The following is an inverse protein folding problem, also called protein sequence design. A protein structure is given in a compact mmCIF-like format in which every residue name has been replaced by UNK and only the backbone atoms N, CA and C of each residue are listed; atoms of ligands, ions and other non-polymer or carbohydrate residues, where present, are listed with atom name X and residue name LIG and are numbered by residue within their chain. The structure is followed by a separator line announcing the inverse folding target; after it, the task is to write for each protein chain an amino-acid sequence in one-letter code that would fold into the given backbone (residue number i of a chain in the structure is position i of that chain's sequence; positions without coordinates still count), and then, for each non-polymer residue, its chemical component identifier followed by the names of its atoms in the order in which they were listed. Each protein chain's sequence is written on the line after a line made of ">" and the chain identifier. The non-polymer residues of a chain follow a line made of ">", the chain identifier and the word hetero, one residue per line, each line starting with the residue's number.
data_IF_172309220422
#
_entry.id   IF_172309220422
#
_cell.length_a   1.000
_cell.length_b   1.000
_cell.length_c   1.000
_cell.angle_alpha   90.00
_cell.angle_beta   90.00
_cell.angle_gamma   90.00
#
_symmetry.space_group_name_H-M   'P 1'
#
loop_
_entity.id
_entity.type
_entity.pdbx_description
1 polymer ?
#
# COMPACT_ATOMS: atom_id res chain seq x y z
N UNK A 1 -0.87 0.35 11.01
CA UNK A 1 -0.91 0.09 10.13
C UNK A 1 -0.77 0.77 8.82
N UNK A 2 -0.74 0.87 7.73
CA UNK A 2 -0.37 1.15 6.44
C UNK A 2 -1.33 1.78 5.72
N UNK A 3 -1.50 3.12 5.51
CA UNK A 3 -2.72 4.36 5.52
C UNK A 3 -2.46 4.66 3.64
N UNK A 4 -1.91 3.83 2.85
CA UNK A 4 -1.82 4.01 1.64
C UNK A 4 -3.12 4.46 0.99
N UNK A 5 -4.37 4.34 1.02
CA UNK A 5 -5.21 5.14 -0.13
C UNK A 5 -4.92 6.70 1.08
N UNK A 6 -4.85 6.98 1.67
CA UNK A 6 -5.02 8.28 2.25
C UNK A 6 -3.59 9.21 1.97
N UNK A 7 -2.16 8.29 1.54
CA UNK A 7 -1.73 8.98 1.23
C UNK A 7 -1.57 9.58 -0.48
N UNK A 8 -2.28 8.64 -1.08
CA UNK A 8 -1.78 9.07 -2.23
C UNK A 8 -3.41 10.24 -2.64
N UNK A 9 -3.99 10.11 -1.79
CA UNK A 9 -5.30 11.43 -1.96
C UNK A 9 -4.53 12.21 -1.08
N UNK A 10 -3.44 12.53 -0.20
CA UNK A 10 -3.03 13.63 -0.27
C UNK A 10 -2.21 14.28 -1.25
N UNK A 11 -1.12 13.10 -1.46
CA UNK A 11 -0.84 13.83 -2.19
C UNK A 11 -0.90 13.94 -3.73
N UNK A 12 -2.32 13.47 -4.38
CA UNK A 12 -3.05 14.03 -4.95
C UNK A 12 -3.56 15.70 -5.03
N UNK A 13 -3.52 15.27 -3.46
CA UNK A 13 -4.50 17.41 -3.44
C UNK A 13 -3.28 18.49 -3.20
N UNK A 14 -1.66 17.69 -2.60
CA UNK A 14 -1.04 18.75 -2.30
C UNK A 14 0.33 19.16 -3.73
N UNK A 15 0.50 17.60 -4.32
CA UNK A 15 0.96 18.23 -5.57
C UNK A 15 0.38 18.04 -6.74
N UNK A 16 -0.91 18.05 -7.03
CA UNK A 16 -1.64 18.12 -8.00
C UNK A 16 -1.37 16.62 -9.18
N UNK A 17 -1.92 15.31 -8.31
CA UNK A 17 -1.26 14.55 -9.06
C UNK A 17 -2.33 13.75 -10.00
N UNK A 18 -2.19 13.63 -11.33
CA UNK A 18 -3.72 12.70 -11.77
C UNK A 18 -3.99 11.87 -11.42
N UNK A 19 -4.94 11.37 -10.43
CA UNK A 19 -5.78 10.00 -10.39
C UNK A 19 -5.11 8.80 -10.04
N UNK A 20 -5.05 9.03 -8.69
CA UNK A 20 -3.32 7.40 -8.33
C UNK A 20 -4.28 6.36 -8.12
N UNK A 21 -5.31 5.66 -9.29
CA UNK A 21 -5.91 4.39 -8.86
C UNK A 21 -4.11 3.59 -9.34
N UNK A 22 -4.29 2.14 -8.58
CA UNK A 22 -3.16 1.72 -8.44
C UNK A 22 -3.42 0.07 -8.59
N UNK A 23 -2.49 -0.67 -8.50
CA UNK A 23 -2.72 -2.05 -8.49
C UNK A 23 -2.28 -3.12 -7.47
N UNK A 24 -2.03 -3.43 -6.01
CA UNK A 24 -1.42 -4.21 -5.31
C UNK A 24 -0.89 -5.72 -6.03
N UNK A 25 0.33 -4.72 -5.80
CA UNK A 25 1.48 -6.52 -6.60
C UNK A 25 2.67 -6.55 -5.43
N UNK A 26 3.27 -7.45 -5.10
CA UNK A 26 3.97 -7.72 -4.21
C UNK A 26 3.56 -7.60 -2.70
N UNK A 27 2.34 -7.61 -2.59
CA UNK A 27 1.90 -7.85 -1.19
C UNK A 27 2.25 -9.28 -0.56
N UNK A 28 2.93 -8.94 0.93
CA UNK A 28 2.90 -9.97 1.31
C UNK A 28 1.70 -10.61 1.99
N UNK A 29 1.66 -11.78 1.71
CA UNK A 29 0.17 -12.08 2.18
C UNK A 29 -0.14 -11.99 4.28
N UNK A 30 -0.79 -12.00 4.51
CA UNK A 30 -1.17 -12.31 5.93
C UNK A 30 -1.10 -13.58 6.27
N UNK A 31 -0.97 -14.44 5.22
CA UNK A 31 -0.90 -16.09 5.97
C UNK A 31 0.88 -16.06 5.93
N UNK A 32 1.14 -16.46 6.52
CA UNK A 32 2.22 -16.97 7.50
C UNK A 32 3.86 -15.53 7.72
N UNK A 33 2.98 -15.02 8.46
CA UNK A 33 3.97 -13.75 9.01
C UNK A 33 5.09 -14.72 9.92
N UNK A 34 6.55 -14.42 9.41
CA UNK A 34 7.72 -14.89 9.87
C UNK A 34 7.31 -15.03 10.99
N UNK A 35 7.42 -15.82 12.71
CA UNK A 35 6.87 -15.86 13.91
C UNK A 35 7.92 -14.53 14.46
N UNK A 36 7.28 -13.57 14.70
CA UNK A 36 8.19 -12.29 15.15
C UNK A 36 9.12 -12.52 15.84
N UNK A 37 10.03 -12.06 16.03
CA UNK A 37 11.26 -11.97 16.97
C UNK A 37 11.18 -12.24 18.50
N UNK A 38 11.87 -13.70 18.79
CA UNK A 38 11.46 -13.64 20.60
C UNK A 38 11.79 -12.41 21.12
N UNK A 39 10.94 -12.57 22.37
CA UNK A 39 10.90 -10.75 23.35
C UNK A 39 12.85 -10.57 22.72
N UNK A 40 13.78 -10.84 23.45
CA UNK A 40 14.96 -10.60 23.30
C UNK A 40 15.60 -10.08 21.81
N UNK A 41 15.33 -10.91 21.10
CA UNK A 41 15.62 -10.20 19.90
C UNK A 41 14.86 -9.21 19.33
N UNK A 42 13.50 -8.98 19.65
CA UNK A 42 12.67 -7.70 19.24
C UNK A 42 13.54 -6.19 20.56
N UNK A 43 13.30 -6.88 21.77
CA UNK A 43 13.80 -5.65 22.56
C UNK A 43 15.34 -5.43 22.24
N UNK A 44 16.19 -5.92 21.70
CA UNK A 44 17.28 -6.05 20.63
C UNK A 44 17.37 -4.79 19.50
N UNK A 45 16.41 -5.44 18.34
CA UNK A 45 16.24 -4.49 17.60
C UNK A 45 15.48 -3.16 17.99
N UNK A 46 14.60 -3.18 18.71
CA UNK A 46 13.73 -1.69 19.02
C UNK A 46 15.49 -0.75 19.92
N UNK A 47 16.07 -1.50 20.83
CA UNK A 47 16.83 -0.76 21.07
C UNK A 47 18.31 -0.41 20.70
N UNK A 48 18.47 -0.79 19.12
CA UNK A 48 19.33 -0.39 17.58
C UNK A 48 18.53 0.79 17.20
N UNK A 49 17.05 0.67 17.00
CA UNK A 49 16.51 1.71 16.08
C UNK A 49 15.73 2.58 16.99
N UNK A 50 16.00 3.06 18.09
CA UNK A 50 15.21 4.23 19.37
C UNK A 50 14.81 5.43 18.37
N UNK A 51 16.23 5.99 17.70
CA UNK A 51 15.84 6.94 16.43
C UNK A 51 14.79 6.65 15.12
N UNK A 52 14.63 5.74 14.80
CA UNK A 52 13.65 5.40 13.71
C UNK A 52 12.15 5.21 14.58
N UNK A 53 12.66 4.45 15.20
CA UNK A 53 10.96 4.53 16.26
C UNK A 53 10.30 5.78 16.86
N UNK A 54 11.26 6.82 16.81
CA UNK A 54 10.45 8.26 17.13
C UNK A 54 10.33 8.97 16.07
N UNK A 55 11.64 9.18 14.51
CA UNK A 55 10.96 9.57 13.52
C UNK A 55 9.92 8.69 13.30
N UNK A 56 9.79 7.29 13.33
CA UNK A 56 7.78 6.94 12.61
C UNK A 56 7.08 7.49 13.76
N UNK A 57 6.91 7.46 15.05
CA UNK A 57 5.75 8.13 15.51
C UNK A 57 5.71 9.84 15.35
N UNK A 58 6.71 10.53 14.77
CA UNK A 58 6.78 11.65 14.40
C UNK A 58 5.98 11.84 13.39
N UNK A 59 6.49 11.23 12.30
CA UNK A 59 5.62 10.78 10.50
C UNK A 59 3.94 10.60 10.67
N UNK A 60 3.71 9.64 11.97
CA UNK A 60 2.38 9.14 12.38
C UNK A 60 1.80 10.79 12.71
N UNK A 61 2.32 11.60 13.30
CA UNK A 61 1.31 12.37 14.13
C UNK A 61 1.49 13.49 13.25
N UNK A 62 2.35 13.86 12.33
CA UNK A 62 2.43 14.89 11.36
C UNK A 62 1.56 14.34 9.98
N UNK A 63 1.55 13.58 9.57
CA UNK A 63 0.10 12.48 8.88
C UNK A 63 -1.17 12.43 9.49
N UNK A 64 -1.47 12.14 10.46
CA UNK A 64 -2.78 12.46 11.38
C UNK A 64 -3.06 14.21 11.01
N UNK A 65 -2.07 14.77 11.11
CA UNK A 65 -2.40 16.55 11.26
C UNK A 65 -2.44 16.76 9.78
N UNK A 66 -2.11 16.20 8.62
CA UNK A 66 -2.55 16.36 7.08
C UNK A 66 -4.01 16.10 6.71
N UNK A 67 -4.30 14.78 7.93
CA UNK A 67 -5.48 14.52 7.48
C UNK A 67 -6.40 15.61 8.07
N UNK A 68 -6.17 16.22 8.90
CA UNK A 68 -7.11 17.14 9.77
C UNK A 68 -7.10 18.13 9.32
N UNK A 69 -6.04 18.81 8.87
CA UNK A 69 -6.23 19.75 7.79
C UNK A 69 -6.89 19.74 5.97
N UNK A 70 -6.18 18.32 5.44
CA UNK A 70 -7.43 18.25 4.56
C UNK A 70 -9.03 18.31 4.41
N UNK A 71 -9.16 18.53 6.37
CA UNK A 71 -11.10 18.70 6.01
C UNK A 71 -11.50 18.08 5.91
N UNK A 72 -12.97 18.49 6.24
CA UNK A 72 -14.67 17.30 6.60
C UNK A 72 -14.60 16.78 5.03
N UNK A 73 -14.35 17.00 3.70
CA UNK A 73 -14.42 16.88 2.62
C UNK A 73 -13.42 15.37 2.12
N UNK A 74 -12.62 15.23 2.83
CA UNK A 74 -11.20 14.24 2.75
C UNK A 74 -12.01 13.12 2.83
N UNK A 75 -12.99 12.67 3.65
CA UNK A 75 -13.54 11.09 3.86
C UNK A 75 -14.64 10.64 2.85
N UNK A 76 -15.11 11.81 2.22
CA UNK A 76 -15.75 11.55 1.08
C UNK A 76 -15.01 11.45 0.13
N UNK A 77 -14.02 12.23 -0.37
CA UNK A 77 -13.19 11.78 -1.20
C UNK A 77 -12.51 10.29 -1.13
N UNK A 78 -11.94 10.00 0.01
CA UNK A 78 -11.51 8.70 0.41
C UNK A 78 -12.64 7.59 0.07
N UNK A 79 -13.67 7.88 0.26
CA UNK A 79 -14.35 6.74 -0.04
C UNK A 79 -14.86 6.52 -1.95
N UNK A 80 -14.50 7.99 -2.38
CA UNK A 80 -14.75 7.79 -3.35
C UNK A 80 -13.81 7.29 -4.55
N UNK A 81 -12.09 7.94 -4.10
CA UNK A 81 -11.09 6.80 -4.38
C UNK A 81 -11.45 5.59 -4.72
N UNK A 82 -11.55 5.05 -2.87
CA UNK A 82 -11.50 3.77 -2.29
C UNK A 82 -12.53 2.89 -3.57
N UNK A 83 -13.48 3.44 -3.71
CA UNK A 83 -14.70 2.65 -4.88
C UNK A 83 -14.15 2.66 -6.19
N UNK A 84 -13.73 3.90 -6.55
CA UNK A 84 -12.55 3.56 -7.85
C UNK A 84 -11.64 3.06 -8.44
N UNK A 85 -10.47 2.79 -7.24
CA UNK A 85 -9.67 1.55 -6.89
C UNK A 85 -9.90 0.51 -6.98
N UNK A 86 -10.64 0.08 -6.13
CA UNK A 86 -11.64 -1.60 -6.18
C UNK A 86 -11.88 -1.80 -7.78
N UNK A 87 -12.77 -1.22 -8.35
CA UNK A 87 -12.99 -1.61 -9.95
C UNK A 87 -11.85 -1.45 -10.65
N UNK A 88 -10.99 -0.98 -10.12
CA UNK A 88 -9.88 -1.14 -10.84
C UNK A 88 -8.53 -1.98 -11.00
N UNK A 89 -8.77 -2.18 -9.81
CA UNK A 89 -7.85 -3.75 -9.29
C UNK A 89 -8.82 -4.86 -9.72
N UNK A 90 -10.55 -4.92 -9.85
CA UNK A 90 -10.64 -6.00 -10.60
C UNK A 90 -10.89 -5.89 -11.94
N UNK A 91 -10.66 -5.26 -12.43
CA UNK A 91 -10.44 -5.14 -13.98
C UNK A 91 -9.00 -5.11 -14.40
N UNK A 92 -8.28 -4.92 -13.98
CA UNK A 92 -6.98 -5.06 -13.95
C UNK A 92 -6.47 -6.73 -13.86
N UNK A 93 -6.91 -7.18 -12.59
CA UNK A 93 -7.25 -8.55 -12.44
C UNK A 93 -7.29 -9.54 -13.36
N UNK A 94 -8.63 -9.13 -13.49
CA UNK A 94 -9.44 -9.82 -15.09
C UNK A 94 -8.13 -9.74 -16.90
N UNK A 95 -7.41 -8.89 -16.56
CA UNK A 95 -7.09 -8.46 -17.84
C UNK A 95 -5.12 -9.23 -17.84
N UNK A 96 -4.92 -9.31 -16.40
CA UNK A 96 -3.51 -10.34 -16.03
C UNK A 96 -4.19 -11.47 -15.86
N UNK A 97 -4.93 -11.96 -15.74
CA UNK A 97 -5.93 -13.36 -15.73
C UNK A 97 -5.78 -13.93 -17.37
N UNK A 98 -5.96 -12.85 -18.81
CA UNK A 98 -5.88 -13.41 -19.69
C UNK A 98 -4.20 -13.34 -20.20
N UNK A 99 -3.75 -12.44 -20.01
CA UNK A 99 -2.10 -11.98 -20.20
C UNK A 99 -1.40 -13.20 -19.72
N UNK A 100 -1.66 -13.82 -18.12
CA UNK A 100 -0.79 -14.99 -18.12
C UNK A 100 -0.95 -16.37 -18.55
N UNK A 101 -1.88 -16.30 -19.12
CA UNK A 101 -2.64 -17.37 -19.66
C UNK A 101 -2.05 -17.75 -21.27
N UNK A 102 -1.03 -16.67 -22.06
CA UNK A 102 -1.12 -16.34 -22.80
C UNK A 102 0.81 -16.48 -23.25
N UNK A 103 1.44 -15.91 -21.69
CA UNK A 103 2.88 -16.06 -21.71
C UNK A 103 3.10 -17.47 -20.86
N UNK A 104 2.16 -17.61 -20.07
CA UNK A 104 2.57 -19.58 -19.71
C UNK A 104 2.33 -20.91 -20.80
N UNK A 105 1.72 -20.23 -22.14
CA UNK A 105 1.63 -21.26 -23.59
C UNK A 105 3.35 -20.91 -24.51
N UNK A 106 3.42 -19.53 -24.27
CA UNK A 106 4.88 -19.07 -25.17
C UNK A 106 5.85 -19.55 -24.11
N UNK A 107 6.46 -19.98 -22.69
CA UNK A 107 7.31 -20.55 -22.17
C UNK A 107 7.37 -21.99 -22.46
N UNK A 108 6.52 -22.52 -22.54
CA UNK A 108 6.41 -23.88 -22.73
C UNK A 108 6.75 -24.25 -24.27
N UNK A 109 6.58 -23.30 -25.19
CA UNK A 109 6.86 -23.73 -26.57
C UNK A 109 8.25 -23.47 -26.95
N UNK A 110 8.96 -22.35 -26.26
CA UNK A 110 10.28 -22.24 -26.37
C UNK A 110 11.07 -23.40 -25.46
N UNK A 111 11.06 -23.77 -24.26
CA UNK A 111 12.18 -24.73 -23.78
C UNK A 111 11.42 -25.96 -23.35
N UNK A 112 10.42 -26.27 -24.54
CA UNK A 112 9.98 -27.65 -24.49
C UNK A 112 10.00 -28.76 -25.67
#
# INVERSE_FOLDING_TARGET
>A
QERFDETLLLMQRRLGWQSPVYVRRNVTPQRGTPSAPPPPQRRMIEAQNQLDIELYRYACDRFEESIREAGPSFQGELETFRSRNRRYQLLSALGWRQLRLHVGTLKRRLYG
#
